data_IF_848223210159
#
_entry.id   IF_848223210159
#
_cell.length_a   1.000
_cell.length_b   1.000
_cell.length_c   1.000
_cell.angle_alpha   90.00
_cell.angle_beta   90.00
_cell.angle_gamma   90.00
#
_symmetry.space_group_name_H-M   'P 1'
#
loop_
_entity.id
_entity.type
_entity.pdbx_description
1 polymer ?
#
# COMPACT_ATOMS: atom_id res chain seq x y z
N UNK A 1 -5.82 11.47 14.53
CA UNK A 1 -6.17 10.19 14.21
C UNK A 1 -5.41 8.82 13.80
N UNK A 2 -5.51 7.85 14.10
CA UNK A 2 -4.24 6.50 14.43
C UNK A 2 -5.40 6.04 12.75
N UNK A 3 -4.68 5.36 12.13
CA UNK A 3 -5.05 4.55 10.60
C UNK A 3 -4.99 3.57 11.32
N UNK A 4 -6.11 2.49 11.09
CA UNK A 4 -6.04 0.90 11.14
C UNK A 4 -7.10 0.32 10.73
N UNK A 5 -6.53 0.11 9.54
CA UNK A 5 -8.29 -0.78 8.85
C UNK A 5 -7.42 -1.93 7.49
N UNK A 6 -8.76 -2.80 7.29
CA UNK A 6 -8.85 -3.59 6.36
C UNK A 6 -9.89 -3.27 5.53
N UNK A 7 -9.66 -2.71 3.83
CA UNK A 7 -10.88 -2.28 3.02
C UNK A 7 -10.24 -3.73 2.05
N UNK A 8 -11.62 -4.51 2.02
CA UNK A 8 -11.42 -5.49 0.79
C UNK A 8 -12.51 -4.15 -0.31
N UNK A 9 -11.85 -5.06 -1.34
CA UNK A 9 -12.19 -4.58 -2.92
C UNK A 9 -13.55 -5.39 -3.41
N UNK A 10 -14.65 -4.91 -3.75
CA UNK A 10 -15.27 -5.54 -4.73
C UNK A 10 -14.96 -5.68 -6.31
N UNK A 11 -14.02 -4.71 -6.68
CA UNK A 11 -13.52 -4.55 -7.75
C UNK A 11 -12.05 -3.43 -7.90
N UNK A 12 -11.85 -3.23 -8.91
CA UNK A 12 -10.70 -1.84 -9.01
C UNK A 12 -10.63 -1.80 -10.50
N UNK A 13 -9.57 -0.39 -10.67
CA UNK A 13 -9.54 0.12 -12.28
C UNK A 13 -7.94 0.30 -12.31
N UNK A 14 -7.30 -0.03 -13.26
CA UNK A 14 -5.74 0.22 -13.63
C UNK A 14 -5.93 1.43 -14.88
N UNK A 15 -4.93 2.11 -14.21
CA UNK A 15 -4.40 3.41 -15.13
C UNK A 15 -2.79 3.36 -14.94
N UNK A 16 -2.54 3.64 -16.26
CA UNK A 16 -1.65 3.49 -16.83
C UNK A 16 -1.01 5.03 -17.45
N UNK A 17 -0.25 5.37 -16.85
CA UNK A 17 0.00 7.28 -17.97
C UNK A 17 -1.17 7.98 -17.80
N UNK A 18 -2.14 8.17 -16.93
CA UNK A 18 -3.32 8.24 -17.27
C UNK A 18 -4.32 7.72 -17.85
N UNK A 19 -4.31 6.43 -18.71
CA UNK A 19 -4.72 6.12 -19.44
C UNK A 19 -5.64 5.06 -18.93
N UNK A 20 -6.71 4.87 -18.63
CA UNK A 20 -7.55 3.46 -18.40
C UNK A 20 -7.09 2.06 -19.38
N UNK A 21 -6.56 1.08 -18.41
CA UNK A 21 -6.21 -0.24 -19.12
C UNK A 21 -6.73 -1.21 -18.30
N UNK A 22 -7.70 -1.57 -17.30
CA UNK A 22 -7.80 -2.62 -17.12
C UNK A 22 -9.34 -2.94 -15.91
N UNK A 23 -10.30 -2.99 -15.91
CA UNK A 23 -11.19 -3.40 -14.82
C UNK A 23 -12.54 -2.31 -15.72
N UNK A 24 -13.70 -2.09 -15.18
CA UNK A 24 -14.03 -3.13 -14.48
C UNK A 24 -14.11 -4.74 -14.59
N UNK A 25 -13.66 -5.42 -13.00
CA UNK A 25 -13.18 -6.71 -13.46
C UNK A 25 -14.32 -7.72 -13.38
N UNK A 26 -15.43 -6.74 -12.72
CA UNK A 26 -16.74 -7.79 -11.71
C UNK A 26 -16.40 -8.43 -10.72
N UNK A 27 -15.54 -8.25 -10.34
CA UNK A 27 -14.45 -9.63 -8.88
C UNK A 27 -12.98 -8.62 -9.22
N UNK A 28 -12.54 -8.38 -7.63
CA UNK A 28 -11.45 -7.73 -7.75
C UNK A 28 -11.04 -8.29 -5.68
N UNK A 29 -10.57 -9.86 -6.37
CA UNK A 29 -10.47 -10.59 -4.73
C UNK A 29 -8.98 -9.71 -4.35
N UNK A 30 -9.29 -8.49 -3.93
CA UNK A 30 -8.41 -7.71 -3.42
C UNK A 30 -8.52 -7.19 -1.93
N UNK A 31 -7.74 -6.77 -1.41
CA UNK A 31 -7.26 -5.78 0.21
C UNK A 31 -6.30 -5.66 0.21
N UNK A 32 -6.68 -4.17 1.21
CA UNK A 32 -5.82 -3.03 0.98
C UNK A 32 -5.75 -2.58 2.64
N UNK A 33 -4.48 -3.49 3.25
CA UNK A 33 -4.84 -3.03 5.09
C UNK A 33 -3.70 -1.84 5.07
N UNK A 34 -3.90 -0.73 5.85
CA UNK A 34 -3.20 -0.06 6.40
C UNK A 34 -2.99 0.11 8.23
N UNK A 35 -2.08 -0.24 8.69
CA UNK A 35 -1.53 -0.66 9.75
C UNK A 35 -0.70 0.72 10.26
N UNK A 36 -0.46 0.87 11.99
CA UNK A 36 0.76 2.03 11.83
C UNK A 36 1.90 1.21 12.08
N UNK A 37 3.02 1.75 12.08
CA UNK A 37 4.36 1.42 12.00
C UNK A 37 4.85 1.22 13.23
N UNK A 38 4.28 -0.34 13.86
CA UNK A 38 4.99 -0.60 15.51
C UNK A 38 6.40 -0.72 15.41
N UNK A 39 7.01 -1.74 14.36
CA UNK A 39 7.73 -2.62 14.80
C UNK A 39 8.48 -2.46 13.75
N UNK A 40 8.94 -1.57 12.46
CA UNK A 40 9.37 -1.68 11.48
C UNK A 40 9.04 -2.20 10.82
N UNK A 41 9.24 -2.43 8.92
CA UNK A 41 8.69 -3.30 8.26
C UNK A 41 10.06 -4.19 7.41
N UNK A 42 9.32 -5.68 7.61
CA UNK A 42 10.49 -6.41 6.94
C UNK A 42 11.04 -5.79 5.54
N UNK A 43 12.12 -6.64 5.06
CA UNK A 43 12.59 -5.66 3.95
C UNK A 43 13.02 -4.27 3.86
N UNK A 44 12.66 -3.55 5.22
CA UNK A 44 13.09 -1.80 4.94
C UNK A 44 14.11 -2.14 6.22
N UNK A 45 14.92 -0.94 6.05
CA UNK A 45 15.91 -0.29 6.82
C UNK A 45 14.48 0.65 7.60
N UNK A 46 14.07 0.64 8.45
CA UNK A 46 12.83 1.35 9.04
C UNK A 46 12.84 1.01 10.36
N UNK A 47 12.76 1.97 11.47
CA UNK A 47 12.09 1.43 12.90
C UNK A 47 11.01 2.20 13.48
N UNK A 48 10.24 0.90 14.15
CA UNK A 48 8.99 1.47 14.55
C UNK A 48 8.65 2.60 15.29
N UNK A 49 7.69 2.86 15.02
CA UNK A 49 7.20 4.68 16.11
C UNK A 49 6.46 5.41 15.16
N UNK A 50 6.49 5.24 13.57
CA UNK A 50 7.02 6.70 12.59
C UNK A 50 5.54 5.73 11.47
N UNK A 51 4.84 6.83 10.92
CA UNK A 51 4.18 6.06 9.87
C UNK A 51 2.97 4.97 9.68
N UNK A 52 3.02 4.73 8.71
CA UNK A 52 2.15 3.45 8.44
C UNK A 52 2.88 2.78 7.58
N UNK A 53 2.27 1.14 7.41
CA UNK A 53 2.58 -0.08 6.58
C UNK A 53 1.42 -0.16 5.76
N UNK A 54 1.69 -0.24 4.62
CA UNK A 54 0.39 -0.36 3.57
C UNK A 54 0.99 -1.63 3.19
N UNK A 55 -0.27 -2.28 3.00
CA UNK A 55 -0.07 -3.80 2.66
C UNK A 55 -1.02 -4.38 1.43
N UNK A 56 -0.89 -4.64 0.26
CA UNK A 56 -2.09 -5.25 -0.54
C UNK A 56 -2.40 -6.59 -0.88
N UNK A 57 -3.32 -7.21 -0.72
CA UNK A 57 -2.96 -8.55 -0.52
C UNK A 57 -4.26 -9.29 -1.30
N UNK A 58 -3.75 -10.56 -2.19
CA UNK A 58 -4.94 -10.97 -3.17
C UNK A 58 -5.57 -12.07 -2.16
N UNK A 59 -6.50 -11.89 -1.97
CA UNK A 59 -7.64 -13.26 -1.77
C UNK A 59 -7.58 -14.46 -2.67
N UNK A 60 -7.58 -14.82 -3.81
CA UNK A 60 -7.42 -15.82 -4.32
C UNK A 60 -6.68 -16.74 -4.26
N UNK A 61 -5.59 -16.70 -3.15
CA UNK A 61 -4.32 -17.43 -2.51
C UNK A 61 -3.46 -17.10 -2.69
N UNK A 62 -2.22 -17.78 -2.00
CA UNK A 62 -1.35 -17.16 -1.91
C UNK A 62 -0.38 -17.40 -3.38
N UNK A 63 0.29 -16.25 -3.65
CA UNK A 63 1.18 -16.13 -4.76
C UNK A 63 2.20 -17.16 -4.83
N UNK A 64 2.56 -17.57 -6.19
CA UNK A 64 3.76 -18.95 -6.08
C UNK A 64 5.01 -18.71 -5.42
N UNK A 65 5.17 -17.44 -5.83
CA UNK A 65 6.79 -17.36 -5.89
C UNK A 65 6.94 -17.32 -4.18
N UNK A 66 5.84 -16.52 -3.04
CA UNK A 66 6.04 -15.62 -1.80
C UNK A 66 5.39 -16.63 -1.26
N UNK A 67 4.91 -17.56 -1.36
CA UNK A 67 4.03 -18.58 -0.74
C UNK A 67 3.00 -17.83 0.11
N UNK A 68 2.77 -16.71 0.34
CA UNK A 68 1.55 -15.58 0.97
C UNK A 68 0.81 -15.25 0.26
N UNK A 69 -0.01 -14.26 0.72
CA UNK A 69 -1.10 -13.84 0.04
C UNK A 69 -0.77 -12.28 -0.26
N UNK A 70 0.11 -11.72 0.03
CA UNK A 70 0.56 -10.84 0.07
C UNK A 70 0.99 -10.36 -1.63
N UNK A 71 -0.11 -9.38 -2.16
CA UNK A 71 0.53 -9.26 -3.48
C UNK A 71 1.91 -8.80 -3.85
N UNK A 72 2.19 -7.92 -2.99
CA UNK A 72 3.69 -6.94 -3.13
C UNK A 72 4.31 -6.40 -1.76
N UNK A 73 5.30 -6.29 -1.87
CA UNK A 73 6.00 -5.93 -0.76
C UNK A 73 5.62 -4.72 0.05
N UNK A 74 5.39 -5.11 1.21
CA UNK A 74 4.72 -3.43 1.58
C UNK A 74 5.16 -2.34 1.75
N UNK A 75 4.78 -0.92 1.55
CA UNK A 75 5.26 -0.01 1.32
C UNK A 75 5.11 0.91 2.49
N UNK A 76 5.98 1.24 3.35
CA UNK A 76 5.85 2.23 4.36
C UNK A 76 5.28 3.23 3.71
N UNK A 77 4.54 4.24 4.62
CA UNK A 77 3.77 5.60 4.30
C UNK A 77 3.70 6.53 5.49
N UNK A 78 3.74 8.11 4.87
CA UNK A 78 3.20 9.04 6.14
C UNK A 78 1.82 9.46 5.20
N UNK A 79 1.13 9.99 6.40
CA UNK A 79 0.36 11.10 5.62
C UNK A 79 0.64 12.70 5.30
N UNK A 80 0.66 12.87 4.00
CA UNK A 80 0.74 13.85 4.01
C UNK A 80 -0.03 15.30 3.40
N UNK A 81 -1.54 14.81 3.61
CA UNK A 81 -2.77 15.46 3.79
C UNK A 81 -4.08 14.57 4.11
N UNK A 82 -4.69 15.25 4.32
CA UNK A 82 -5.57 15.29 5.53
C UNK A 82 -6.84 16.40 5.33
N UNK A 83 -7.81 16.05 4.98
CA UNK A 83 -9.13 16.59 5.17
C UNK A 83 -10.35 16.03 5.27
N UNK A 84 -11.42 16.84 5.59
CA UNK A 84 -12.55 15.42 5.49
C UNK A 84 -13.06 14.63 4.58
N UNK A 85 -12.63 15.13 3.44
CA UNK A 85 -12.74 14.23 2.07
C UNK A 85 -12.09 13.29 2.11
N UNK A 86 -10.44 13.22 2.32
CA UNK A 86 -9.89 12.07 1.65
C UNK A 86 -8.71 12.65 2.90
N UNK A 87 -7.94 11.38 3.02
CA UNK A 87 -6.77 11.31 3.43
C UNK A 87 -5.79 10.65 2.06
N UNK A 88 -4.41 11.56 2.33
CA UNK A 88 -3.61 10.95 1.43
C UNK A 88 -2.12 10.61 2.06
N UNK A 89 -1.73 9.24 1.75
CA UNK A 89 -0.67 8.18 2.18
C UNK A 89 0.31 8.60 1.52
N UNK A 90 1.99 9.11 1.25
CA UNK A 90 2.82 9.01 0.04
C UNK A 90 4.07 7.95 1.04
N UNK A 91 4.65 7.53 0.15
CA UNK A 91 5.93 6.51 1.03
C UNK A 91 7.02 7.67 0.36
N UNK A 92 8.21 7.49 1.60
CA UNK A 92 9.54 8.28 1.51
C UNK A 92 11.13 7.67 1.61
N UNK A 93 12.06 8.18 0.93
CA UNK A 93 12.95 7.88 0.75
C UNK A 93 13.69 6.42 1.97
N UNK A 94 13.68 5.09 1.66
CA UNK A 94 14.38 4.34 2.68
C UNK A 94 15.66 3.77 2.38
N UNK A 95 16.00 2.76 2.75
CA UNK A 95 16.74 1.85 2.30
C UNK A 95 16.39 0.26 2.29
N UNK A 96 16.02 -0.79 1.42
CA UNK A 96 15.57 -1.60 1.22
C UNK A 96 16.45 -3.10 0.98
N UNK A 97 16.37 -4.21 1.80
CA UNK A 97 17.24 -5.27 1.60
C UNK A 97 16.71 -5.47 0.22
N UNK A 98 18.23 -6.14 -0.36
CA UNK A 98 18.57 -6.84 -2.04
C UNK A 98 19.52 -8.06 -1.36
N UNK A 99 19.33 -9.07 -2.61
CA UNK A 99 20.11 -10.32 -2.64
C UNK A 99 21.40 -9.04 -2.17
N UNK A 100 21.90 -7.69 -2.75
CA UNK A 100 23.40 -7.82 -2.54
C UNK A 100 23.58 -6.53 -1.32
N UNK A 101 22.80 -6.62 -0.25
CA UNK A 101 22.54 -5.47 1.05
C UNK A 101 21.52 -4.32 1.08
N UNK A 102 21.35 -3.68 1.77
CA UNK A 102 21.33 -2.38 1.97
C UNK A 102 20.74 -1.17 0.74
N UNK A 103 19.96 -1.32 0.22
CA UNK A 103 20.10 -0.18 -1.20
C UNK A 103 19.04 1.04 -0.85
N UNK A 104 19.49 2.26 -1.37
CA UNK A 104 18.80 3.10 -1.23
C UNK A 104 17.44 2.50 -2.81
N UNK A 105 16.17 2.95 -1.45
CA UNK A 105 14.82 2.75 -2.12
C UNK A 105 14.02 4.43 -2.20
N UNK A 106 13.42 4.86 -3.45
CA UNK A 106 12.86 5.94 -3.53
C UNK A 106 11.54 5.02 -3.72
N UNK A 107 10.78 5.50 -1.77
CA UNK A 107 8.98 5.20 -1.99
C UNK A 107 8.67 6.42 -2.38
N UNK A 108 8.83 7.72 -2.53
CA UNK A 108 7.76 8.65 -2.63
C UNK A 108 7.21 8.59 -4.10
N UNK A 109 7.38 7.49 -4.87
CA UNK A 109 6.33 7.17 -6.13
C UNK A 109 5.24 6.23 -5.97
N UNK A 110 5.04 6.04 -4.92
CA UNK A 110 4.14 4.93 -4.03
C UNK A 110 3.46 5.82 -3.04
N UNK A 111 2.22 5.72 -3.36
CA UNK A 111 1.04 6.75 -2.76
C UNK A 111 -0.36 5.62 -2.30
N UNK A 112 -0.91 6.08 -1.26
CA UNK A 112 -2.38 5.76 -1.24
C UNK A 112 -3.33 7.09 -0.94
N UNK A 113 -4.28 7.26 -1.95
CA UNK A 113 -5.47 8.23 -1.39
C UNK A 113 -6.66 7.30 -0.78
N UNK A 114 -7.13 8.06 0.07
CA UNK A 114 -8.69 7.27 0.93
C UNK A 114 -9.37 8.45 0.79
N UNK A 115 -10.57 8.42 -0.08
CA UNK A 115 -11.72 9.17 -0.08
C UNK A 115 -12.55 8.66 1.04
N UNK A 116 -13.13 9.57 2.04
CA UNK A 116 -13.75 9.45 3.71
C UNK A 116 -15.45 9.36 2.91
N UNK A 117 -15.62 10.14 1.63
CA UNK A 117 -17.17 9.86 0.78
C UNK A 117 -16.65 9.40 -0.39
N UNK A 118 -18.26 8.67 -0.60
CA UNK A 118 -18.61 8.38 -2.21
C UNK A 118 -18.61 9.34 -3.11
N UNK A 119 -17.53 9.66 -3.52
CA UNK A 119 -17.91 11.09 -5.02
C UNK A 119 -18.50 10.14 -6.04
N UNK A 120 -19.79 10.34 -6.18
CA UNK A 120 -20.62 10.03 -7.10
C UNK A 120 -20.73 10.79 -8.25
#
# INVERSE_FOLDING_TARGET
MILNFLFESSDHLRYENGIHVAGPHGGANRAVKVEPNINGCSGYNLQGGDGYIVTIYNLDGAHPVWQNNVQMSPKPMKIVSQSEEKIVLRGYPVQAMSPFGWIDFNGQDYGLTIYIKNHY
#
